data_IF_411093707935
#
_entry.id   IF_411093707935
#
_cell.length_a   1.000
_cell.length_b   1.000
_cell.length_c   1.000
_cell.angle_alpha   90.00
_cell.angle_beta   90.00
_cell.angle_gamma   90.00
#
_symmetry.space_group_name_H-M   'P 1'
#
loop_
_entity.id
_entity.type
_entity.pdbx_description
1 polymer ?
#
# COMPACT_ATOMS: atom_id res chain seq x y z
N UNK A 1 5.38 19.71 -6.37
CA UNK A 1 4.98 19.55 -5.29
C UNK A 1 4.22 18.52 -5.48
N UNK A 2 4.79 17.31 -4.55
CA UNK A 2 5.22 15.66 -4.51
C UNK A 2 3.07 15.05 -3.94
N UNK A 3 2.49 14.61 -4.59
CA UNK A 3 1.33 14.14 -4.29
C UNK A 3 1.98 13.13 -2.98
N UNK A 4 1.48 13.39 -2.00
CA UNK A 4 1.27 12.71 -0.38
C UNK A 4 0.13 11.60 -0.78
N UNK A 5 0.52 10.50 0.02
CA UNK A 5 -0.45 9.70 0.63
C UNK A 5 -1.73 10.07 0.99
N UNK A 6 -1.69 10.98 2.01
CA UNK A 6 -2.89 11.82 2.56
C UNK A 6 -3.36 12.02 1.60
N UNK A 7 -2.98 13.15 0.80
CA UNK A 7 -3.47 14.07 -0.27
C UNK A 7 -4.52 12.88 -1.22
N UNK A 8 -4.13 11.89 -1.41
CA UNK A 8 -4.42 10.61 -2.60
C UNK A 8 -5.66 9.97 -2.16
N UNK A 9 -5.69 9.56 -0.61
CA UNK A 9 -6.61 9.39 -0.06
C UNK A 9 -7.92 10.45 0.67
N UNK A 10 -7.57 11.17 0.77
CA UNK A 10 -8.70 12.12 0.71
C UNK A 10 -9.26 12.36 -0.94
N UNK A 11 -8.99 12.42 -1.46
CA UNK A 11 -9.31 13.00 -3.09
C UNK A 11 -10.39 11.68 -3.06
N UNK A 12 -9.79 10.01 -2.64
CA UNK A 12 -10.40 8.71 -2.56
C UNK A 12 -11.49 8.89 -2.20
N UNK A 13 -11.48 9.17 -1.20
CA UNK A 13 -12.69 9.94 -0.19
C UNK A 13 -14.05 10.30 -0.07
N UNK A 14 -13.11 12.01 -0.97
CA UNK A 14 -14.12 12.72 -1.76
C UNK A 14 -15.03 12.07 -2.84
N UNK A 15 -14.82 11.28 -4.06
CA UNK A 15 -14.96 10.44 -5.14
C UNK A 15 -15.86 9.45 -4.56
N UNK A 16 -15.20 9.08 -4.27
CA UNK A 16 -16.65 7.47 -3.12
C UNK A 16 -17.78 8.17 -2.70
N UNK A 17 -17.94 9.69 -1.88
CA UNK A 17 -19.13 10.61 -1.37
C UNK A 17 -19.62 11.12 -2.68
N UNK A 18 -18.78 11.67 -3.55
CA UNK A 18 -19.80 12.06 -4.35
C UNK A 18 -20.27 10.92 -5.59
N UNK A 19 -19.56 10.08 -5.75
CA UNK A 19 -20.77 8.70 -6.41
C UNK A 19 -21.81 7.85 -5.82
N UNK A 20 -21.52 8.03 -4.54
CA UNK A 20 -22.26 7.79 -3.48
C UNK A 20 -23.96 8.82 -3.52
N UNK A 21 -23.67 9.52 -3.24
CA UNK A 21 -24.38 11.25 -3.07
C UNK A 21 -24.87 11.70 -4.18
N UNK A 22 -24.50 11.62 -5.32
CA UNK A 22 -25.05 12.35 -6.42
C UNK A 22 -25.68 10.78 -7.85
N UNK A 23 -24.54 10.47 -7.98
CA UNK A 23 -24.39 9.57 -8.81
C UNK A 23 -25.36 8.51 -8.61
N UNK A 24 -25.73 7.47 -7.74
CA UNK A 24 -25.86 6.28 -6.76
C UNK A 24 -27.07 6.69 -5.49
N UNK A 25 -27.66 8.43 -5.91
CA UNK A 25 -28.47 8.21 -4.54
C UNK A 25 -29.53 7.62 -4.83
N UNK A 26 -30.47 7.46 -3.20
CA UNK A 26 -31.73 6.56 -3.43
C UNK A 26 -32.51 7.62 -4.49
N UNK A 27 -32.47 8.53 -4.83
CA UNK A 27 -33.69 9.48 -5.43
C UNK A 27 -33.77 9.35 -7.02
N UNK A 28 -31.99 8.83 -7.30
CA UNK A 28 -31.79 8.49 -8.36
C UNK A 28 -32.09 6.77 -8.86
N UNK A 29 -33.39 6.71 -9.69
CA UNK A 29 -34.08 5.17 -9.40
C UNK A 29 -33.42 4.48 -10.75
N UNK A 30 -32.64 4.98 -11.96
CA UNK A 30 -32.58 4.40 -12.79
C UNK A 30 -31.08 3.75 -12.41
N UNK A 31 -29.83 4.61 -11.97
CA UNK A 31 -28.62 3.57 -12.56
C UNK A 31 -28.60 2.73 -11.11
N UNK A 32 -29.20 2.68 -9.82
CA UNK A 32 -29.33 1.60 -8.64
C UNK A 32 -30.26 0.67 -9.19
N UNK A 33 -31.13 0.89 -9.78
CA UNK A 33 -31.88 -0.22 -10.37
C UNK A 33 -31.35 -1.19 -11.34
N UNK A 34 -30.58 -0.43 -12.04
CA UNK A 34 -29.46 -1.29 -12.76
C UNK A 34 -28.09 -1.64 -12.69
N UNK A 35 -27.53 -1.12 -11.87
CA UNK A 35 -26.82 -1.95 -11.29
C UNK A 35 -26.44 -1.96 -9.79
N UNK A 36 -27.33 -2.89 -9.37
CA UNK A 36 -27.95 -2.95 -7.87
C UNK A 36 -27.19 -3.20 -6.55
N UNK A 37 -25.59 -3.70 -7.42
CA UNK A 37 -24.37 -4.33 -6.38
C UNK A 37 -23.19 -2.72 -6.48
N UNK A 38 -23.34 -1.87 -7.40
CA UNK A 38 -22.82 -0.64 -6.81
C UNK A 38 -22.88 -0.32 -6.11
N UNK A 39 -23.47 0.42 -5.63
CA UNK A 39 -23.72 1.06 -4.75
C UNK A 39 -23.11 0.26 -2.94
N UNK A 40 -23.56 -0.99 -2.63
CA UNK A 40 -23.45 -1.89 -1.49
C UNK A 40 -21.92 -1.98 -1.84
N UNK A 41 -21.05 -2.12 -2.66
CA UNK A 41 -20.06 -2.67 -2.95
C UNK A 41 -19.23 -1.11 -2.97
N UNK A 42 -19.49 -0.06 -3.66
CA UNK A 42 -18.53 0.70 -3.43
C UNK A 42 -18.69 1.60 -1.64
N UNK A 43 -20.14 1.01 -1.04
CA UNK A 43 -20.36 1.50 0.38
C UNK A 43 -19.23 0.75 1.37
N UNK A 44 -19.24 -0.45 1.20
CA UNK A 44 -18.50 -0.93 2.01
C UNK A 44 -16.85 -0.74 1.83
N UNK A 45 -16.65 -0.53 0.36
CA UNK A 45 -14.95 -0.24 0.05
C UNK A 45 -14.54 0.91 0.37
N UNK A 46 -15.81 2.12 0.13
CA UNK A 46 -15.34 3.31 1.41
C UNK A 46 -14.94 3.44 2.63
N UNK A 47 -15.69 2.60 2.75
CA UNK A 47 -15.82 2.10 4.61
C UNK A 47 -14.18 1.13 4.60
N UNK A 48 -13.99 0.53 4.17
CA UNK A 48 -12.72 -0.14 4.22
C UNK A 48 -11.10 0.64 3.92
N UNK A 49 -11.54 1.67 3.21
CA UNK A 49 -10.83 2.55 3.04
C UNK A 49 -10.33 3.64 3.60
N UNK A 50 -11.52 4.05 4.25
CA UNK A 50 -11.76 4.64 5.96
C UNK A 50 -11.10 4.17 6.92
N UNK A 51 -11.25 3.06 7.48
CA UNK A 51 -10.42 1.71 8.13
C UNK A 51 -9.29 1.82 7.92
N UNK A 52 -8.93 1.61 6.79
CA UNK A 52 -6.88 1.80 6.67
C UNK A 52 -6.40 2.79 7.02
N UNK A 53 -6.96 4.26 6.22
CA UNK A 53 -6.48 5.49 6.64
C UNK A 53 -6.39 5.90 8.23
N UNK A 54 -7.30 4.85 9.00
CA UNK A 54 -7.31 5.68 10.64
C UNK A 54 -6.55 4.51 10.96
N UNK A 55 -6.07 3.33 10.65
CA UNK A 55 -5.17 2.62 11.13
C UNK A 55 -3.96 2.88 10.55
N UNK A 56 -3.38 3.93 10.00
CA UNK A 56 -2.09 4.48 9.58
C UNK A 56 -2.15 6.54 9.97
N UNK A 57 -3.00 6.82 11.05
CA UNK A 57 -3.35 8.01 11.81
C UNK A 57 -3.25 8.66 9.98
N UNK A 58 -3.86 8.89 9.08
CA UNK A 58 -3.59 9.58 8.48
C UNK A 58 -4.23 10.92 8.62
N UNK A 59 -5.14 11.40 9.07
CA UNK A 59 -6.09 12.07 9.42
C UNK A 59 -6.13 13.17 10.64
N UNK A 60 -4.99 12.80 11.65
CA UNK A 60 -4.58 13.52 12.58
C UNK A 60 -3.20 13.77 12.63
N UNK A 61 -2.53 15.55 12.41
CA UNK A 61 -1.55 16.17 12.74
C UNK A 61 -0.30 15.02 12.61
N UNK A 62 -0.32 14.27 12.32
CA UNK A 62 0.41 12.79 11.99
C UNK A 62 0.74 11.98 11.11
N UNK A 63 0.67 12.70 9.81
CA UNK A 63 0.70 12.43 8.21
C UNK A 63 2.27 11.55 7.76
N UNK A 64 3.12 12.50 8.85
CA UNK A 64 4.47 12.28 8.90
C UNK A 64 4.85 10.92 9.59
N UNK A 65 4.39 10.06 10.00
CA UNK A 65 3.89 8.53 10.44
C UNK A 65 4.54 7.75 9.64
N UNK A 66 2.61 7.68 8.32
CA UNK A 66 2.81 6.36 7.51
C UNK A 66 4.34 7.08 6.49
N UNK A 67 3.91 8.34 5.74
CA UNK A 67 5.31 8.34 4.88
C UNK A 67 6.94 8.35 5.62
N UNK A 68 7.07 8.27 6.72
CA UNK A 68 7.78 8.46 7.56
C UNK A 68 8.49 6.69 7.68
N UNK A 69 7.60 5.87 8.25
CA UNK A 69 7.36 4.59 8.54
C UNK A 69 7.49 3.76 6.98
N UNK A 70 7.52 4.74 6.08
CA UNK A 70 7.51 4.34 4.30
C UNK A 70 8.97 4.76 3.92
N UNK A 71 9.55 5.97 4.42
CA UNK A 71 10.53 6.47 3.98
C UNK A 71 11.39 5.61 3.66
N UNK A 72 11.95 4.78 4.61
CA UNK A 72 12.97 3.67 4.38
C UNK A 72 12.85 2.33 3.48
N UNK A 73 11.49 1.88 3.20
CA UNK A 73 10.79 1.55 2.26
C UNK A 73 9.99 1.75 1.24
N UNK A 74 11.03 2.54 0.27
CA UNK A 74 10.27 3.51 -0.93
C UNK A 74 9.86 2.78 -1.96
N UNK A 75 9.88 1.59 -1.77
CA UNK A 75 9.50 0.69 -3.15
C UNK A 75 7.76 0.30 -2.47
N UNK A 76 7.82 0.63 -0.98
CA UNK A 76 6.22 0.60 -0.75
C UNK A 76 5.14 1.37 -0.83
N UNK A 77 5.97 2.43 -0.50
CA UNK A 77 5.41 3.95 -0.66
C UNK A 77 5.23 4.01 -1.93
N UNK A 78 5.73 3.89 -3.04
CA UNK A 78 5.45 3.48 -4.42
C UNK A 78 4.65 2.76 -5.17
N UNK A 79 3.81 2.18 -4.46
CA UNK A 79 2.80 0.86 -4.58
C UNK A 79 1.99 0.79 -3.93
N UNK A 80 1.93 1.97 -3.11
CA UNK A 80 0.86 2.20 -1.75
C UNK A 80 0.55 3.62 -3.17
N UNK A 81 1.33 4.69 -3.53
CA UNK A 81 0.85 5.70 -4.51
C UNK A 81 0.17 4.85 -5.74
N UNK A 82 0.82 3.81 -6.33
CA UNK A 82 0.72 3.21 -7.50
C UNK A 82 -1.07 2.70 -7.01
N UNK A 83 -1.50 1.97 -6.30
CA UNK A 83 -2.81 1.47 -5.69
C UNK A 83 -3.68 2.69 -5.98
N UNK A 84 -3.27 3.49 -4.85
CA UNK A 84 -4.39 4.92 -4.69
C UNK A 84 -4.67 5.60 -6.04
N UNK A 85 -4.00 5.60 -6.93
CA UNK A 85 -3.80 6.42 -8.18
C UNK A 85 -4.62 5.29 -9.03
N UNK A 86 -4.58 4.21 -9.35
CA UNK A 86 -5.57 3.33 -9.89
C UNK A 86 -6.75 3.12 -9.62
N UNK A 87 -7.15 3.69 -7.91
CA UNK A 87 -8.31 3.45 -7.39
C UNK A 87 -8.69 4.65 -7.76
N UNK A 88 -8.29 5.85 -7.90
CA UNK A 88 -8.69 6.85 -8.79
C UNK A 88 -9.34 7.05 -10.06
N UNK A 89 -8.46 6.25 -10.75
CA UNK A 89 -8.16 6.18 -12.02
C UNK A 89 -9.78 5.55 -12.41
N UNK A 90 -10.06 4.42 -11.67
CA UNK A 90 -10.81 3.44 -11.94
C UNK A 90 -12.38 4.49 -11.32
N UNK A 91 -12.22 4.95 -10.46
CA UNK A 91 -13.40 6.09 -9.95
C UNK A 91 -14.23 6.92 -10.49
N UNK A 92 -12.83 7.53 -11.43
CA UNK A 92 -12.79 8.76 -12.15
C UNK A 92 -13.72 8.00 -13.47
N UNK A 93 -13.45 6.86 -14.16
CA UNK A 93 -14.17 6.23 -15.66
C UNK A 93 -15.57 5.56 -14.83
N UNK A 94 -15.56 5.28 -13.67
CA UNK A 94 -17.07 4.71 -13.75
C UNK A 94 -18.09 6.02 -13.02
N UNK A 95 -17.21 7.17 -12.61
CA UNK A 95 -18.28 8.50 -12.84
C UNK A 95 -18.31 8.77 -14.38
N UNK A 96 -17.45 8.85 -15.37
CA UNK A 96 -17.61 9.47 -16.32
C UNK A 96 -18.39 8.04 -17.38
N UNK A 97 -18.60 7.33 -16.98
CA UNK A 97 -19.43 6.28 -17.59
C UNK A 97 -20.79 6.19 -17.38
N UNK A 98 -21.12 6.65 -15.91
CA UNK A 98 -22.15 7.18 -15.89
C UNK A 98 -23.13 8.38 -15.98
N UNK A 99 -22.06 9.67 -16.23
CA UNK A 99 -22.25 10.69 -16.94
C UNK A 99 -22.88 10.58 -18.12
N UNK A 100 -22.26 9.64 -19.54
CA UNK A 100 -22.42 9.37 -20.22
C UNK A 100 -24.09 8.49 -20.42
N UNK A 101 -23.67 7.32 -19.68
CA UNK A 101 -25.22 6.55 -19.37
C UNK A 101 -26.55 7.50 -18.90
N UNK A 102 -26.87 8.76 -18.31
CA UNK A 102 -27.31 9.53 -17.77
C UNK A 102 -27.75 10.44 -19.32
N UNK A 103 -26.85 11.07 -20.06
CA UNK A 103 -26.74 11.63 -21.42
C UNK A 103 -27.34 10.96 -22.48
N UNK A 104 -26.55 9.51 -22.66
CA UNK A 104 -27.84 8.83 -23.15
C UNK A 104 -29.44 8.56 -23.54
N UNK A 105 -29.62 8.26 -21.77
CA UNK A 105 -31.06 8.07 -21.36
C UNK A 105 -31.48 8.94 -21.95
N UNK A 106 -31.15 10.28 -21.20
CA UNK A 106 -32.27 11.31 -21.61
C UNK A 106 -31.98 12.02 -23.50
N UNK A 107 -31.65 10.83 -23.97
CA UNK A 107 -31.23 11.25 -25.58
C UNK A 107 -32.94 10.38 -26.01
N UNK A 108 -33.17 9.48 -25.09
CA UNK A 108 -34.15 8.49 -25.36
C UNK A 108 -33.32 6.96 -26.66
N UNK A 109 -31.93 7.19 -26.32
CA UNK A 109 -30.73 6.53 -27.22
C UNK A 109 -30.97 4.97 -26.21
N UNK A 110 -30.62 3.83 -26.94
CA UNK A 110 -31.19 2.53 -26.04
C UNK A 110 -29.52 2.38 -25.42
N UNK A 111 -29.70 1.96 -24.13
CA UNK A 111 -28.51 1.81 -23.56
C UNK A 111 -27.58 1.30 -24.06
N UNK A 112 -26.16 2.18 -24.05
CA UNK A 112 -24.71 1.38 -24.92
C UNK A 112 -24.69 0.14 -23.79
N UNK A 113 -24.94 -1.05 -24.33
CA UNK A 113 -24.21 -2.35 -23.98
C UNK A 113 -22.63 -2.31 -23.47
N UNK A 114 -22.15 -2.06 -24.08
CA UNK A 114 -20.42 -1.24 -23.78
C UNK A 114 -20.31 -0.79 -22.58
N UNK A 115 -20.86 0.90 -22.29
CA UNK A 115 -21.05 1.34 -21.21
C UNK A 115 -21.37 0.64 -19.98
N UNK A 116 -22.28 -0.38 -19.82
CA UNK A 116 -23.14 -0.94 -18.94
C UNK A 116 -21.64 -2.04 -18.60
N UNK A 117 -21.57 -2.81 -19.48
CA UNK A 117 -20.28 -3.78 -18.99
C UNK A 117 -19.05 -3.37 -18.65
N UNK A 118 -19.04 -2.31 -18.97
CA UNK A 118 -17.34 -1.64 -18.46
C UNK A 118 -17.79 -0.99 -16.56
N UNK A 119 -19.03 -0.46 -16.42
CA UNK A 119 -19.72 0.00 -15.34
C UNK A 119 -19.23 -1.39 -14.57
N UNK A 120 -19.48 -2.29 -14.65
CA UNK A 120 -19.50 -3.66 -13.88
C UNK A 120 -18.21 -4.43 -13.75
N UNK A 121 -17.46 -4.29 -14.74
CA UNK A 121 -16.14 -4.48 -14.61
C UNK A 121 -15.07 -3.40 -13.75
N UNK A 122 -15.43 -2.41 -14.04
CA UNK A 122 -15.05 -1.11 -13.08
C UNK A 122 -15.17 -1.30 -11.52
N UNK A 123 -16.55 -1.73 -11.41
CA UNK A 123 -17.43 -1.83 -9.78
C UNK A 123 -16.38 -2.92 -9.33
N UNK A 124 -16.12 -4.12 -9.98
CA UNK A 124 -15.38 -5.72 -9.16
C UNK A 124 -14.12 -5.24 -9.40
N UNK A 125 -13.70 -4.38 -9.88
CA UNK A 125 -12.17 -4.18 -9.82
C UNK A 125 -11.58 -3.14 -8.57
N UNK A 126 -12.94 -2.64 -7.91
CA UNK A 126 -12.47 -1.56 -6.49
C UNK A 126 -12.18 -2.42 -5.34
N UNK A 127 -12.98 -3.42 -5.37
CA UNK A 127 -12.41 -4.72 -3.80
C UNK A 127 -10.71 -5.14 -3.85
N UNK A 128 -10.66 -5.66 -5.04
CA UNK A 128 -9.08 -6.02 -5.75
C UNK A 128 -7.97 -5.14 -5.16
N UNK A 129 -8.30 -3.86 -5.22
CA UNK A 129 -7.34 -2.50 -4.92
C UNK A 129 -7.15 -2.41 -3.36
N UNK A 130 -8.41 -2.28 -3.43
CA UNK A 130 -8.96 -1.94 -1.54
C UNK A 130 -7.86 -3.25 -0.83
N UNK A 131 -8.64 -4.45 -0.78
CA UNK A 131 -7.69 -5.93 -0.37
C UNK A 131 -5.98 -5.47 0.12
N UNK A 132 -5.87 -5.25 -1.64
CA UNK A 132 -4.33 -5.34 -2.24
C UNK A 132 -3.67 -3.86 -0.83
N UNK A 133 -4.65 -3.04 -0.52
CA UNK A 133 -4.05 -2.03 0.53
C UNK A 133 -3.89 -2.53 2.16
N UNK A 134 -5.25 -3.21 2.21
CA UNK A 134 -5.91 -3.97 3.48
C UNK A 134 -4.65 -4.78 3.96
N UNK A 135 -4.22 -5.75 3.04
CA UNK A 135 -3.02 -6.69 2.90
C UNK A 135 -1.95 -6.04 3.24
N UNK A 136 -1.42 -4.93 2.66
CA UNK A 136 -0.11 -4.11 3.25
C UNK A 136 0.69 -4.08 4.52
N UNK A 137 -0.91 -4.02 5.14
CA UNK A 137 -0.74 -3.40 6.55
C UNK A 137 -0.59 -4.52 7.49
N UNK A 138 -0.21 -5.63 7.24
CA UNK A 138 0.04 -6.35 7.77
C UNK A 138 1.33 -6.24 7.36
N UNK A 139 2.00 -6.24 6.10
CA UNK A 139 3.46 -6.04 6.12
C UNK A 139 4.08 -4.98 6.18
N UNK A 140 3.49 -4.02 6.90
CA UNK A 140 4.13 -2.90 7.22
C UNK A 140 4.24 -2.90 8.51
N UNK A 141 3.22 -3.72 9.21
CA UNK A 141 3.62 -4.00 10.73
C UNK A 141 5.05 -5.35 11.07
N UNK A 142 5.04 -5.98 10.04
CA UNK A 142 5.67 -7.21 10.48
C UNK A 142 6.93 -6.98 8.62
N UNK A 143 8.06 -5.86 8.95
CA UNK A 143 8.96 -5.83 7.56
C UNK A 143 9.59 -7.16 8.19
N UNK A 144 9.85 -7.81 8.67
CA UNK A 144 10.72 -9.23 8.63
C UNK A 144 10.90 -10.21 7.65
N UNK A 145 10.11 -10.12 6.81
CA UNK A 145 10.59 -10.88 5.79
C UNK A 145 11.18 -10.59 4.67
N UNK A 146 10.79 -8.64 4.14
CA UNK A 146 11.39 -8.26 3.30
C UNK A 146 12.56 -7.73 3.65
N UNK A 147 12.93 -7.61 4.99
CA UNK A 147 13.70 -6.49 5.37
C UNK A 147 15.42 -7.87 5.51
N UNK A 148 15.15 -8.92 5.96
CA UNK A 148 15.57 -10.05 5.20
C UNK A 148 16.67 -9.78 3.98
N UNK A 149 15.64 -9.78 2.95
CA UNK A 149 15.82 -9.65 1.36
C UNK A 149 17.15 -8.37 1.21
N UNK A 150 16.90 -7.24 1.95
CA UNK A 150 17.46 -6.10 2.15
C UNK A 150 18.81 -6.09 2.45
N UNK A 151 19.21 -6.74 3.68
CA UNK A 151 19.59 -7.03 4.95
C UNK A 151 21.53 -7.72 3.92
N UNK A 152 20.60 -8.32 2.48
CA UNK A 152 21.72 -9.67 2.17
C UNK A 152 22.24 -8.47 0.89
N UNK A 153 22.03 -7.47 0.28
CA UNK A 153 22.84 -6.93 -0.59
C UNK A 153 23.92 -5.57 0.08
N UNK A 154 24.28 -5.70 1.35
CA UNK A 154 25.54 -5.42 1.55
C UNK A 154 26.69 -5.90 1.95
N UNK A 155 28.00 -5.12 1.70
CA UNK A 155 29.12 -5.85 1.15
C UNK A 155 29.61 -6.04 2.92
N UNK A 156 29.54 -7.36 3.23
CA UNK A 156 30.00 -7.86 5.07
C UNK A 156 31.48 -8.25 4.70
N UNK A 157 32.27 -8.08 3.74
CA UNK A 157 33.93 -8.63 3.77
C UNK A 157 34.98 -7.86 4.62
N UNK A 158 34.36 -6.41 5.09
CA UNK A 158 35.05 -5.96 6.15
C UNK A 158 34.94 -6.92 7.57
N UNK A 159 33.87 -6.98 7.79
CA UNK A 159 33.64 -7.81 8.99
C UNK A 159 33.43 -9.21 9.19
N UNK A 160 33.67 -10.40 7.89
CA UNK A 160 34.10 -11.59 7.58
C UNK A 160 35.82 -12.53 7.90
N UNK A 161 36.31 -11.16 8.06
CA UNK A 161 37.94 -11.87 8.58
C UNK A 161 38.14 -11.90 9.97
N UNK A 162 37.51 -10.31 10.66
CA UNK A 162 37.42 -10.75 12.36
C UNK A 162 36.76 -11.61 12.67
N UNK A 163 34.97 -11.83 12.22
CA UNK A 163 34.45 -12.69 12.76
C UNK A 163 34.72 -14.55 12.67
N UNK A 164 35.57 -14.53 11.80
CA UNK A 164 36.07 -15.76 10.74
C UNK A 164 37.14 -16.49 11.86
N UNK A 165 37.85 -15.25 12.61
CA UNK A 165 39.00 -15.17 13.58
C UNK A 165 38.42 -15.85 14.62
N UNK A 166 37.44 -14.83 14.89
CA UNK A 166 36.98 -15.30 16.72
C UNK A 166 36.17 -16.40 16.48
N UNK A 167 35.60 -17.28 15.59
CA UNK A 167 35.18 -18.76 15.13
C UNK A 167 36.22 -19.77 15.41
N UNK A 168 37.60 -19.32 14.82
CA UNK A 168 38.94 -19.83 14.73
C UNK A 168 39.47 -20.09 16.23
N UNK A 169 39.21 -18.81 16.86
CA UNK A 169 39.95 -18.76 18.58
C UNK A 169 39.11 -19.29 19.48
N UNK A 170 37.85 -19.52 18.92
CA UNK A 170 36.81 -19.88 20.38
C UNK A 170 36.72 -21.63 19.93
N UNK A 171 36.87 -22.00 18.55
CA UNK A 171 36.65 -23.31 18.56
C UNK A 171 37.73 -24.43 17.91
N UNK A 172 38.80 -24.76 18.96
CA UNK A 172 39.86 -25.08 18.55
C UNK A 172 39.67 -26.61 17.96
N UNK A 173 40.84 -26.46 16.74
CA UNK A 173 40.15 -27.62 15.60
C UNK A 173 38.88 -27.36 14.59
N UNK A 174 38.41 -26.21 14.56
CA UNK A 174 37.43 -26.11 13.38
C UNK A 174 37.88 -26.40 12.41
N UNK A 175 36.99 -27.05 11.35
CA UNK A 175 37.32 -27.01 9.95
C UNK A 175 37.34 -25.77 9.35
N UNK A 176 38.18 -25.03 8.17
CA UNK A 176 38.15 -23.83 8.02
C UNK A 176 37.17 -23.41 7.49
N UNK A 177 36.69 -24.19 6.51
CA UNK A 177 35.28 -23.85 5.81
C UNK A 177 34.34 -23.50 6.65
N UNK A 178 34.06 -24.64 7.65
CA UNK A 178 33.05 -24.24 8.80
C UNK A 178 33.07 -22.63 9.79
N UNK A 179 34.31 -22.57 10.25
CA UNK A 179 34.80 -21.47 10.78
C UNK A 179 34.40 -19.95 9.38
N UNK A 180 34.50 -20.18 8.64
CA UNK A 180 33.97 -19.08 7.45
C UNK A 180 32.73 -19.00 7.20
N UNK A 181 32.18 -19.92 7.49
CA UNK A 181 30.71 -20.01 7.15
C UNK A 181 29.99 -19.26 8.07
N UNK A 182 30.27 -19.59 10.12
CA UNK A 182 30.24 -19.14 10.68
C UNK A 182 30.58 -17.35 10.77
N UNK A 183 31.39 -16.96 10.61
CA UNK A 183 32.24 -15.90 10.26
C UNK A 183 31.08 -15.20 9.72
N UNK A 184 30.81 -15.98 8.40
CA UNK A 184 29.57 -15.05 7.69
C UNK A 184 28.56 -14.76 8.47
N UNK A 185 28.03 -16.00 9.10
CA UNK A 185 27.01 -16.24 9.64
C UNK A 185 26.21 -14.73 11.05
N UNK A 186 27.66 -14.93 11.52
CA UNK A 186 28.00 -13.83 12.41
C UNK A 186 27.84 -12.31 12.16
N UNK A 187 28.63 -12.20 10.90
CA UNK A 187 28.90 -10.22 10.35
C UNK A 187 27.11 -10.29 9.57
N UNK A 188 26.21 -11.15 9.19
CA UNK A 188 25.18 -10.52 8.39
C UNK A 188 24.10 -10.47 9.41
N UNK A 189 24.27 -11.39 11.09
CA UNK A 189 23.48 -11.06 11.80
C UNK A 189 24.04 -9.45 12.66
N UNK A 190 25.28 -9.27 12.89
CA UNK A 190 25.65 -7.89 12.97
C UNK A 190 24.80 -6.53 12.52
N UNK A 191 25.31 -7.16 11.19
CA UNK A 191 24.80 -5.51 10.11
C UNK A 191 23.21 -5.48 10.13
N UNK A 192 22.03 -7.01 9.71
CA UNK A 192 21.04 -6.90 10.40
C UNK A 192 20.43 -6.53 11.97
N UNK A 193 21.16 -6.39 12.86
CA UNK A 193 20.72 -6.12 14.47
C UNK A 193 21.20 -4.18 14.10
N UNK A 194 22.23 -3.70 13.73
CA UNK A 194 22.62 -2.48 13.48
C UNK A 194 21.64 -1.79 12.63
N UNK A 195 21.66 -2.15 11.46
CA UNK A 195 20.46 -2.19 10.26
C UNK A 195 18.45 -1.22 10.91
N UNK A 196 18.58 -2.65 12.40
CA UNK A 196 17.40 -2.37 13.02
C UNK A 196 17.40 -1.08 13.95
N UNK A 197 18.27 -0.52 14.59
CA UNK A 197 18.81 0.13 15.48
C UNK A 197 18.61 1.19 14.86
N UNK A 198 19.34 1.82 13.54
CA UNK A 198 19.93 2.50 12.74
C UNK A 198 18.30 3.38 12.45
N UNK A 199 17.77 2.20 12.07
CA UNK A 199 15.71 2.11 11.78
C UNK A 199 15.14 2.67 12.36
N UNK A 200 15.31 2.26 13.50
CA UNK A 200 14.40 2.92 14.73
C UNK A 200 15.33 3.88 15.19
N UNK A 201 16.02 4.13 15.24
CA UNK A 201 16.46 5.49 15.62
C UNK A 201 16.27 6.55 14.34
N UNK A 202 15.88 6.26 13.52
CA UNK A 202 15.43 7.04 12.24
C UNK A 202 13.78 7.77 12.41
N UNK A 203 12.84 6.24 13.29
CA UNK A 203 11.69 6.11 13.05
C UNK A 203 11.48 7.27 14.10
N UNK A 204 12.13 7.13 15.10
CA UNK A 204 11.79 7.88 16.48
C UNK A 204 12.31 9.47 16.07
N UNK A 205 13.31 9.58 15.17
CA UNK A 205 13.57 10.93 15.38
C UNK A 205 12.47 11.67 13.89
N UNK A 206 11.74 11.09 13.22
CA UNK A 206 10.04 11.75 12.41
C UNK A 206 9.26 11.71 13.45
N UNK A 207 9.29 11.32 14.70
CA UNK A 207 8.35 11.87 15.29
C UNK A 207 8.24 12.83 16.54
N UNK A 208 9.13 13.05 16.29
CA UNK A 208 9.83 14.57 17.14
C UNK A 208 9.92 15.99 16.49
N UNK A 209 9.53 16.17 15.37
CA UNK A 209 9.85 16.89 14.28
C UNK A 209 8.38 17.47 13.75
#
# INVERSE_FOLDING_TARGET
MVETIASLVSRAEAQFSYLLNNDLSPDTGLLVFKFPKARPTLEDEQANLKAWAKVHEIHDTNSLSLECQLRNNSKFRDFIRQLLKSLLDILERIRKAFKDLRSASDLMVDDDPDISADIEVFVERIPDIVNCLMRLNDTIKDPGEMDRYLSYHTDTSAFEALATQHVVDKFEGIQAYLARRLGKAISRRRQHIEYRKAHQERLLQCVDG
#
